data_IF_778446108184
#
_entry.id   IF_778446108184
#
_cell.length_a   1.000
_cell.length_b   1.000
_cell.length_c   1.000
_cell.angle_alpha   90.00
_cell.angle_beta   90.00
_cell.angle_gamma   90.00
#
_symmetry.space_group_name_H-M   'P 1'
#
loop_
_entity.id
_entity.type
_entity.pdbx_description
1 polymer ?
#
# COMPACT_ATOMS: atom_id res chain seq x y z
N UNK A 1 -10.86 -16.42 -12.80
CA UNK A 1 -11.08 -17.53 -11.79
C UNK A 1 -10.96 -18.65 -12.40
N UNK A 2 -10.45 -19.67 -12.56
CA UNK A 2 -10.97 -20.99 -13.25
C UNK A 2 -12.59 -21.38 -12.18
N UNK A 3 -13.15 -21.97 -13.70
CA UNK A 3 -14.21 -22.67 -12.62
C UNK A 3 -14.03 -23.57 -11.43
N UNK A 4 -14.85 -23.53 -10.46
CA UNK A 4 -15.23 -24.39 -9.11
C UNK A 4 -15.06 -25.83 -9.81
N UNK A 5 -14.20 -27.24 -8.74
CA UNK A 5 -14.16 -27.63 -9.86
C UNK A 5 -15.48 -28.55 -9.71
N UNK A 6 -16.07 -28.53 -10.64
CA UNK A 6 -17.32 -29.53 -10.79
C UNK A 6 -17.32 -31.20 -10.65
N UNK A 7 -16.30 -31.57 -11.05
CA UNK A 7 -16.16 -32.76 -10.56
C UNK A 7 -16.31 -33.54 -9.23
N UNK A 8 -16.25 -32.69 -7.88
CA UNK A 8 -16.27 -33.11 -6.45
C UNK A 8 -17.43 -32.13 -5.87
N UNK A 9 -18.32 -32.03 -6.41
CA UNK A 9 -18.87 -30.50 -5.96
C UNK A 9 -20.47 -30.61 -6.39
N UNK A 10 -21.60 -30.80 -5.45
CA UNK A 10 -22.93 -30.05 -6.00
C UNK A 10 -23.64 -29.73 -4.94
N UNK A 11 -25.02 -29.96 -4.98
CA UNK A 11 -25.61 -29.22 -3.96
C UNK A 11 -26.47 -30.27 -2.86
N UNK A 12 -26.18 -31.55 -3.58
CA UNK A 12 -26.83 -32.53 -3.18
C UNK A 12 -25.43 -33.31 -2.50
N UNK A 13 -25.52 -34.00 -1.20
CA UNK A 13 -24.27 -35.18 -1.09
C UNK A 13 -23.78 -34.49 0.58
N UNK A 14 -22.60 -35.13 0.20
CA UNK A 14 -21.76 -34.70 1.94
C UNK A 14 -21.50 -33.37 2.14
N UNK A 15 -21.35 -32.91 3.59
CA UNK A 15 -20.59 -32.07 4.40
C UNK A 15 -18.85 -32.31 4.34
N UNK A 16 -18.46 -31.57 4.06
CA UNK A 16 -16.78 -31.89 4.26
C UNK A 16 -16.97 -32.70 6.06
N UNK A 17 -17.27 -32.30 6.76
CA UNK A 17 -17.11 -32.53 7.93
C UNK A 17 -17.80 -34.60 7.97
N UNK A 18 -19.16 -34.39 7.61
CA UNK A 18 -19.51 -35.53 7.37
C UNK A 18 -18.30 -36.52 6.41
N UNK A 19 -18.15 -36.11 5.43
CA UNK A 19 -17.09 -37.18 4.49
C UNK A 19 -15.64 -37.03 5.18
N UNK A 20 -15.29 -36.10 6.11
CA UNK A 20 -13.79 -36.20 6.86
C UNK A 20 -14.19 -37.56 7.49
N UNK A 21 -15.43 -37.70 8.58
CA UNK A 21 -15.31 -39.17 9.43
C UNK A 21 -15.82 -40.27 8.51
N UNK A 22 -16.47 -39.62 7.65
CA UNK A 22 -16.65 -41.36 6.73
C UNK A 22 -15.25 -42.05 6.52
N UNK A 23 -13.94 -40.81 6.23
CA UNK A 23 -12.68 -41.26 5.20
C UNK A 23 -12.30 -41.89 6.69
N UNK A 24 -12.39 -41.70 7.97
CA UNK A 24 -11.76 -42.06 8.75
C UNK A 24 -12.31 -43.19 9.38
N UNK A 25 -13.48 -43.58 9.03
CA UNK A 25 -13.66 -45.25 9.42
C UNK A 25 -13.29 -46.23 8.22
N UNK A 26 -13.27 -45.49 7.17
CA UNK A 26 -13.01 -46.71 6.04
C UNK A 26 -11.52 -46.18 6.32
N UNK A 27 -10.79 -45.61 6.76
CA UNK A 27 -9.34 -46.05 7.44
C UNK A 27 -9.33 -46.73 8.07
N UNK A 28 -10.06 -46.91 9.32
CA UNK A 28 -9.86 -47.76 10.54
C UNK A 28 -10.94 -49.07 9.70
N UNK A 29 -11.49 -49.36 9.12
CA UNK A 29 -11.76 -50.59 8.37
C UNK A 29 -10.75 -50.98 7.74
N UNK A 30 -9.77 -50.54 7.06
CA UNK A 30 -8.69 -50.53 6.25
C UNK A 30 -7.62 -51.15 7.06
N UNK A 31 -7.46 -50.68 8.04
CA UNK A 31 -6.49 -51.17 9.50
C UNK A 31 -6.47 -52.58 10.05
N UNK A 32 -8.12 -52.51 10.42
CA UNK A 32 -9.09 -53.54 10.53
C UNK A 32 -8.79 -54.99 10.20
N UNK A 33 -9.22 -54.82 8.47
CA UNK A 33 -8.45 -56.23 7.73
C UNK A 33 -6.70 -56.28 7.09
N UNK A 34 -6.53 -55.13 7.20
CA UNK A 34 -4.75 -55.16 7.08
C UNK A 34 -4.34 -56.17 8.55
N UNK A 35 -4.51 -55.32 9.69
CA UNK A 35 -3.99 -56.53 10.78
C UNK A 35 -4.83 -58.12 10.93
N UNK A 36 -5.59 -58.43 9.71
CA UNK A 36 -5.94 -59.50 9.82
C UNK A 36 -4.89 -60.01 9.12
N UNK A 37 -4.41 -59.49 8.16
CA UNK A 37 -3.61 -60.47 6.57
C UNK A 37 -2.28 -59.78 7.04
N UNK A 38 -1.80 -59.27 7.92
CA UNK A 38 -0.57 -59.10 8.58
C UNK A 38 0.17 -60.16 8.97
N UNK A 39 -0.70 -61.35 10.11
CA UNK A 39 -0.56 -62.24 10.84
C UNK A 39 -0.51 -63.82 9.88
N UNK A 40 -1.01 -63.23 8.58
CA UNK A 40 -0.92 -64.63 7.79
C UNK A 40 0.13 -65.88 7.70
N UNK A 41 0.15 -66.80 7.84
CA UNK A 41 0.69 -67.98 8.00
C UNK A 41 -0.10 -69.22 7.66
N UNK A 42 0.17 -69.60 6.19
CA UNK A 42 -0.07 -71.15 5.85
C UNK A 42 0.50 -72.16 7.28
N UNK A 43 0.87 -71.98 7.84
CA UNK A 43 2.15 -72.95 8.72
C UNK A 43 1.69 -72.94 10.55
N UNK A 44 0.76 -73.82 10.26
CA UNK A 44 1.19 -73.99 12.25
C UNK A 44 2.00 -74.54 12.94
N UNK A 45 2.76 -73.75 13.91
CA UNK A 45 3.69 -73.82 14.38
C UNK A 45 3.71 -73.90 15.88
N UNK A 46 4.50 -75.23 16.20
CA UNK A 46 4.33 -75.47 17.48
C UNK A 46 5.91 -76.33 18.07
N UNK A 47 5.67 -75.92 19.77
CA UNK A 47 7.19 -76.06 20.34
C UNK A 47 6.84 -76.82 21.38
N UNK A 48 8.02 -78.12 21.43
CA UNK A 48 7.94 -78.89 22.60
C UNK A 48 8.94 -78.57 23.48
N UNK A 49 8.91 -78.42 24.87
CA UNK A 49 10.01 -78.54 25.68
C UNK A 49 10.55 -80.02 25.86
N UNK A 50 11.69 -80.15 25.62
CA UNK A 50 12.29 -81.50 26.11
C UNK A 50 11.86 -81.82 28.17
N UNK A 51 10.83 -82.84 28.13
CA UNK A 51 11.02 -82.96 29.27
C UNK A 51 9.75 -82.72 29.95
N UNK A 52 8.81 -81.79 28.95
CA UNK A 52 7.30 -81.69 29.74
C UNK A 52 6.49 -82.72 29.46
N UNK A 53 5.74 -83.00 30.54
CA UNK A 53 4.69 -84.05 30.55
C UNK A 53 3.44 -83.91 29.59
N UNK A 54 3.35 -82.75 29.26
CA UNK A 54 1.94 -82.64 27.97
C UNK A 54 2.64 -83.27 26.62
N UNK A 55 1.52 -84.13 26.46
CA UNK A 55 1.34 -84.46 24.71
C UNK A 55 1.54 -83.65 23.64
N UNK A 56 1.20 -82.39 24.00
CA UNK A 56 0.54 -82.14 23.06
C UNK A 56 1.38 -80.66 22.83
N UNK A 57 2.29 -80.46 22.19
CA UNK A 57 3.35 -78.78 22.27
C UNK A 57 2.56 -78.37 22.21
N UNK A 58 2.99 -76.81 22.72
CA UNK A 58 2.21 -75.48 23.12
C UNK A 58 2.22 -74.77 21.73
N UNK A 59 0.88 -74.54 20.80
CA UNK A 59 0.87 -73.58 19.43
C UNK A 59 1.71 -72.54 19.54
N UNK A 60 2.49 -71.84 18.83
CA UNK A 60 3.21 -70.75 19.04
C UNK A 60 2.21 -69.88 18.30
N UNK A 61 2.22 -70.01 16.95
CA UNK A 61 1.54 -69.77 16.01
C UNK A 61 0.45 -70.17 14.89
N UNK A 62 -0.81 -70.24 14.91
CA UNK A 62 -1.74 -70.99 14.44
C UNK A 62 -1.69 -70.80 12.71
N UNK A 63 -1.52 -71.44 11.63
CA UNK A 63 -1.78 -71.13 10.44
C UNK A 63 -3.06 -70.69 9.57
N UNK A 64 -3.43 -70.30 8.88
CA UNK A 64 -4.72 -69.92 7.96
C UNK A 64 -5.02 -71.39 7.69
N UNK A 65 -6.41 -71.47 8.04
CA UNK A 65 -7.25 -72.41 7.65
C UNK A 65 -8.22 -72.47 6.27
N UNK A 66 -8.30 -74.07 5.84
CA UNK A 66 -9.24 -73.34 4.54
C UNK A 66 -10.02 -72.04 4.64
N UNK A 67 -11.04 -72.30 5.53
CA UNK A 67 -11.98 -70.98 6.11
C UNK A 67 -11.51 -69.79 5.93
N UNK A 68 -10.37 -69.28 6.67
CA UNK A 68 -9.56 -68.25 6.65
C UNK A 68 -9.25 -67.88 5.29
N UNK A 69 -8.83 -68.77 4.27
CA UNK A 69 -7.65 -68.75 3.12
C UNK A 69 -9.17 -68.11 2.21
N UNK A 70 -10.20 -68.86 1.91
CA UNK A 70 -11.15 -68.20 1.35
C UNK A 70 -12.12 -67.05 1.47
N UNK A 71 -11.43 -66.37 2.84
CA UNK A 71 -11.68 -65.04 3.11
C UNK A 71 -10.99 -64.08 2.75
N UNK A 72 -9.38 -64.39 2.39
CA UNK A 72 -8.53 -63.24 2.12
C UNK A 72 -9.16 -62.25 1.17
N UNK A 73 -9.99 -63.07 -0.57
CA UNK A 73 -9.99 -62.20 -1.13
C UNK A 73 -11.05 -61.11 -1.13
N UNK A 74 -11.97 -61.20 -0.35
CA UNK A 74 -13.21 -60.56 0.24
C UNK A 74 -12.63 -59.54 1.04
N UNK A 75 -11.59 -59.65 1.64
CA UNK A 75 -10.58 -58.85 2.61
C UNK A 75 -9.91 -58.10 2.25
N UNK A 76 -9.09 -58.13 0.79
CA UNK A 76 -8.55 -57.21 0.25
C UNK A 76 -9.37 -56.55 -0.97
N UNK A 77 -10.81 -57.23 -1.30
CA UNK A 77 -11.31 -56.51 -2.09
C UNK A 77 -11.45 -54.83 -1.44
N UNK A 78 -12.45 -54.94 0.10
CA UNK A 78 -12.57 -54.54 1.09
C UNK A 78 -11.73 -53.59 0.87
N UNK A 79 -10.77 -53.98 1.46
CA UNK A 79 -9.79 -52.61 1.35
C UNK A 79 -8.78 -52.20 0.78
N UNK A 80 -9.42 -52.45 -0.78
CA UNK A 80 -9.42 -51.38 -2.32
C UNK A 80 -10.44 -50.19 -2.47
N UNK A 81 -11.40 -50.85 -1.82
CA UNK A 81 -13.28 -50.38 -1.98
C UNK A 81 -12.86 -48.98 -1.03
N UNK A 82 -12.45 -49.28 0.63
CA UNK A 82 -12.11 -48.58 1.45
C UNK A 82 -11.09 -47.28 0.44
N UNK A 83 -9.82 -47.53 0.64
CA UNK A 83 -8.84 -46.79 0.19
C UNK A 83 -9.18 -45.76 -1.06
N UNK A 84 -10.19 -46.98 -2.09
CA UNK A 84 -10.09 -46.01 -2.80
C UNK A 84 -11.58 -44.54 -2.64
N UNK A 85 -12.34 -45.10 -1.78
CA UNK A 85 -13.48 -43.98 -1.22
C UNK A 85 -12.47 -42.96 0.05
N UNK A 86 -11.50 -43.18 0.04
CA UNK A 86 -10.64 -42.52 1.27
C UNK A 86 -10.08 -41.62 0.25
N UNK A 87 -9.19 -42.15 -0.59
CA UNK A 87 -8.64 -41.25 -1.82
C UNK A 87 -9.65 -40.16 -2.28
N UNK A 88 -11.14 -40.40 -2.95
CA UNK A 88 -11.66 -39.50 -3.27
C UNK A 88 -12.31 -38.05 -1.91
N UNK A 89 -12.91 -38.99 -0.96
CA UNK A 89 -13.59 -38.10 0.19
C UNK A 89 -12.15 -37.03 0.37
N UNK A 90 -10.97 -37.04 0.50
CA UNK A 90 -9.76 -36.50 1.39
C UNK A 90 -9.16 -35.48 0.08
N UNK A 91 -9.39 -36.23 -1.79
CA UNK A 91 -9.07 -35.56 -2.87
C UNK A 91 -9.98 -34.12 -2.76
N UNK A 92 -11.62 -34.29 -2.23
CA UNK A 92 -12.89 -33.34 -2.51
C UNK A 92 -12.86 -32.40 -1.41
N UNK A 93 -12.55 -32.50 -0.41
CA UNK A 93 -11.75 -31.81 0.87
C UNK A 93 -10.72 -30.99 0.55
N UNK A 94 -9.59 -31.73 -0.21
CA UNK A 94 -8.45 -30.29 -0.52
C UNK A 94 -8.62 -29.77 -1.64
N UNK A 95 -9.74 -30.19 -2.29
CA UNK A 95 -9.91 -29.11 -3.71
C UNK A 95 -10.96 -27.93 -2.77
N UNK A 96 -11.76 -28.54 -2.21
CA UNK A 96 -12.70 -27.08 -1.52
C UNK A 96 -11.73 -26.13 -0.71
N UNK A 97 -10.97 -26.48 0.18
CA UNK A 97 -9.93 -25.76 0.66
C UNK A 97 -8.93 -25.05 -0.03
N UNK A 98 -8.58 -25.42 -1.18
CA UNK A 98 -7.90 -24.73 -2.74
C UNK A 98 -8.74 -23.85 -3.14
N UNK A 99 -10.17 -24.18 -3.59
CA UNK A 99 -11.16 -22.95 -3.71
C UNK A 99 -11.18 -21.96 -3.01
N UNK A 100 -11.28 -22.22 -1.63
CA UNK A 100 -11.67 -21.13 -0.86
C UNK A 100 -10.16 -20.41 -0.26
N UNK A 101 -8.88 -21.08 -0.74
CA UNK A 101 -7.93 -20.04 -0.31
C UNK A 101 -7.61 -19.55 -1.75
N UNK A 102 -8.36 -19.76 -2.71
CA UNK A 102 -8.12 -18.80 -3.99
C UNK A 102 -9.07 -17.92 -4.27
N UNK A 103 -9.96 -17.83 -3.22
CA UNK A 103 -11.05 -16.55 -2.97
C UNK A 103 -10.15 -15.57 -2.19
N UNK A 104 -9.50 -16.23 -0.92
CA UNK A 104 -8.88 -15.38 0.08
C UNK A 104 -7.93 -14.93 -0.69
N UNK A 105 -6.93 -15.33 -1.32
CA UNK A 105 -5.67 -14.54 -1.95
C UNK A 105 -5.79 -13.73 -3.27
N UNK A 106 -6.95 -13.62 -3.86
CA UNK A 106 -7.21 -12.72 -4.67
C UNK A 106 -7.42 -11.49 -4.47
N UNK A 107 -6.48 -10.43 -4.87
CA UNK A 107 -6.40 -9.10 -4.56
C UNK A 107 -7.66 -8.06 -4.48
N UNK A 108 -7.73 -7.01 -4.03
CA UNK A 108 -8.34 -6.20 -4.57
C UNK A 108 -8.42 -5.42 -6.22
N UNK A 109 -7.08 -5.45 -6.67
CA UNK A 109 -6.61 -5.15 -7.64
C UNK A 109 -7.35 -5.91 -8.91
N UNK A 110 -6.70 -7.87 -8.41
CA UNK A 110 -7.27 -8.86 -9.19
C UNK A 110 -8.81 -8.77 -9.79
N UNK A 111 -9.81 -8.54 -8.04
CA UNK A 111 -10.83 -8.47 -8.13
C UNK A 111 -11.62 -7.12 -8.64
N UNK A 112 -10.98 -5.75 -8.57
CA UNK A 112 -11.17 -5.02 -9.54
C UNK A 112 -11.46 -5.12 -10.95
N UNK A 113 -10.22 -5.85 -11.68
CA UNK A 113 -10.34 -6.08 -12.80
C UNK A 113 -10.95 -7.74 -13.30
N UNK A 114 -11.42 -8.50 -12.65
CA UNK A 114 -12.14 -9.34 -13.06
C UNK A 114 -13.80 -9.21 -13.43
N UNK A 115 -14.29 -8.08 -12.02
CA UNK A 115 -15.45 -7.81 -12.38
C UNK A 115 -15.56 -6.28 -12.71
N UNK A 116 -14.72 -5.53 -13.12
CA UNK A 116 -14.77 -4.57 -14.31
C UNK A 116 -15.14 -3.21 -13.70
N UNK A 117 -15.09 -3.17 -12.31
CA UNK A 117 -14.55 -1.57 -11.65
C UNK A 117 -13.59 -0.86 -12.07
N UNK A 118 -13.39 0.39 -12.47
CA UNK A 118 -12.83 1.48 -12.68
C UNK A 118 -11.21 1.22 -11.84
N UNK A 119 -9.96 1.78 -12.18
CA UNK A 119 -8.96 1.97 -11.57
C UNK A 119 -9.25 3.71 -10.90
N UNK A 120 -9.19 3.33 -9.86
CA UNK A 120 -9.06 4.91 -9.15
C UNK A 120 -7.78 5.61 -8.95
N UNK A 121 -7.43 6.42 -10.11
CA UNK A 121 -6.35 7.29 -10.68
C UNK A 121 -5.77 7.85 -9.19
N UNK A 122 -4.42 8.24 -9.01
CA UNK A 122 -3.95 8.69 -8.01
C UNK A 122 -4.15 10.38 -8.41
N UNK A 123 -4.76 10.74 -7.54
CA UNK A 123 -4.69 12.12 -7.51
C UNK A 123 -3.63 12.83 -7.33
N UNK A 124 -3.04 14.14 -7.98
CA UNK A 124 -2.17 14.52 -7.96
C UNK A 124 -1.59 15.93 -6.62
N UNK A 125 -0.70 15.68 -6.16
CA UNK A 125 -0.50 17.04 -5.27
C UNK A 125 -0.47 18.19 -6.55
N UNK A 126 -0.75 19.45 -6.46
CA UNK A 126 -0.70 20.70 -7.22
C UNK A 126 0.46 21.21 -6.56
N UNK A 127 1.09 21.44 -7.96
CA UNK A 127 2.18 22.19 -7.81
C UNK A 127 2.07 23.91 -7.22
N UNK A 128 3.03 24.33 -5.99
CA UNK A 128 2.89 25.40 -5.92
C UNK A 128 2.81 26.93 -6.74
N UNK A 129 2.15 27.49 -6.89
CA UNK A 129 2.13 28.82 -7.57
C UNK A 129 2.74 29.42 -7.15
N UNK A 130 3.96 30.20 -7.89
CA UNK A 130 4.61 31.48 -6.94
C UNK A 130 4.45 32.90 -7.57
N UNK A 131 4.86 33.98 -7.36
CA UNK A 131 4.82 34.94 -7.65
C UNK A 131 5.55 35.05 -8.89
N UNK A 132 7.25 34.82 -8.92
CA UNK A 132 7.50 34.86 -10.01
C UNK A 132 6.87 33.80 -10.55
N UNK A 133 6.41 33.12 -11.10
CA UNK A 133 5.58 32.34 -12.56
C UNK A 133 4.31 33.13 -12.51
N UNK A 134 3.81 34.27 -11.83
CA UNK A 134 2.54 34.91 -12.35
C UNK A 134 4.03 35.86 -13.07
N UNK A 135 4.55 36.40 -12.90
CA UNK A 135 5.60 37.84 -13.57
C UNK A 135 5.69 36.99 -14.54
N UNK A 136 6.15 35.91 -14.89
CA UNK A 136 6.59 35.17 -16.16
C UNK A 136 5.06 35.12 -16.88
N UNK A 137 3.75 35.08 -16.28
CA UNK A 137 2.83 35.23 -17.24
C UNK A 137 2.17 36.68 -18.06
N UNK A 138 2.36 37.58 -16.78
CA UNK A 138 2.58 38.73 -16.90
C UNK A 138 2.66 39.57 -18.81
N UNK A 139 1.62 40.48 -19.08
CA UNK A 139 2.04 40.76 -21.23
C UNK A 139 3.53 41.33 -20.92
N UNK A 140 4.52 41.79 -22.08
CA UNK A 140 5.23 42.60 -22.05
C UNK A 140 5.20 44.03 -20.98
N UNK A 141 4.05 45.04 -21.36
CA UNK A 141 3.95 46.13 -21.01
C UNK A 141 4.33 45.93 -19.25
N UNK A 142 3.06 45.07 -18.65
CA UNK A 142 3.30 45.10 -17.23
C UNK A 142 4.04 44.19 -16.64
N UNK A 143 4.98 43.07 -17.17
CA UNK A 143 6.41 42.83 -16.85
C UNK A 143 7.60 43.55 -16.98
N UNK A 144 7.53 44.83 -18.34
CA UNK A 144 8.49 45.53 -18.29
C UNK A 144 8.53 46.86 -17.18
N UNK A 145 6.63 47.22 -17.15
CA UNK A 145 6.84 47.91 -16.15
C UNK A 145 7.26 47.87 -14.62
N UNK A 146 7.08 46.28 -13.89
CA UNK A 146 7.94 46.08 -13.07
C UNK A 146 8.91 46.20 -12.72
N UNK A 147 10.13 45.68 -14.15
CA UNK A 147 11.17 45.90 -13.80
C UNK A 147 11.75 46.86 -14.03
N UNK A 148 11.24 47.82 -14.83
CA UNK A 148 11.83 48.92 -14.68
C UNK A 148 11.55 49.95 -12.88
N UNK A 149 10.30 49.79 -12.50
CA UNK A 149 9.95 50.04 -11.61
C UNK A 149 10.64 49.68 -10.01
N UNK A 150 11.39 48.72 -10.21
CA UNK A 150 12.34 47.83 -9.55
C UNK A 150 13.47 47.89 -9.92
N UNK A 151 14.44 48.65 -10.93
CA UNK A 151 15.48 48.84 -11.21
C UNK A 151 15.68 50.45 -10.80
N UNK A 152 14.62 51.03 -10.74
CA UNK A 152 14.84 52.45 -10.89
C UNK A 152 14.42 52.19 -9.23
N UNK A 153 13.93 52.06 -8.36
CA UNK A 153 13.85 51.88 -6.56
C UNK A 153 15.05 51.20 -5.94
N UNK A 154 15.75 50.66 -6.44
CA UNK A 154 17.12 49.75 -6.39
C UNK A 154 17.97 50.52 -6.91
N UNK A 155 17.76 51.24 -8.09
CA UNK A 155 19.28 52.07 -8.16
C UNK A 155 19.67 53.07 -7.40
N UNK A 156 18.17 54.10 -7.27
CA UNK A 156 18.08 55.46 -6.25
C UNK A 156 18.27 54.83 -4.72
N UNK A 157 17.74 54.08 -4.69
CA UNK A 157 17.82 53.92 -2.95
C UNK A 157 19.22 53.39 -2.76
N UNK A 158 19.73 52.50 -3.23
CA UNK A 158 21.45 52.41 -3.29
C UNK A 158 22.33 53.52 -2.93
N UNK A 159 21.98 54.37 -3.53
CA UNK A 159 22.81 55.86 -3.03
C UNK A 159 22.18 56.78 -2.02
N UNK A 160 21.01 57.24 -2.26
CA UNK A 160 20.00 57.72 -0.81
C UNK A 160 20.09 57.17 0.05
N UNK A 161 20.12 55.81 0.67
CA UNK A 161 19.78 54.93 1.35
C UNK A 161 21.02 55.72 2.97
N UNK A 162 21.17 54.98 4.27
CA UNK A 162 21.70 55.32 4.95
C UNK A 162 23.17 54.45 4.50
N UNK A 163 24.66 55.19 4.30
CA UNK A 163 25.83 54.12 3.59
C UNK A 163 25.95 54.33 2.18
N UNK A 164 24.24 54.71 1.54
CA UNK A 164 24.98 55.15 0.07
C UNK A 164 25.91 56.22 -0.58
N UNK A 165 26.65 56.19 -1.47
CA UNK A 165 27.64 57.34 -1.57
C UNK A 165 26.69 58.78 -1.88
N UNK A 166 25.55 59.13 -2.02
CA UNK A 166 25.40 60.57 -2.16
C UNK A 166 24.58 60.61 -0.80
N UNK A 167 24.26 59.82 0.16
CA UNK A 167 23.86 60.21 1.77
C UNK A 167 25.19 60.12 2.31
N UNK A 168 26.69 59.83 2.28
CA UNK A 168 27.80 59.29 2.83
C UNK A 168 28.13 61.53 2.17
N UNK A 169 28.34 61.44 1.27
CA UNK A 169 28.96 62.95 0.39
C UNK A 169 28.01 64.20 1.17
N UNK A 170 26.59 63.96 0.89
CA UNK A 170 25.52 65.00 1.89
C UNK A 170 26.15 65.04 3.04
N UNK A 171 26.08 64.39 4.17
CA UNK A 171 26.73 64.33 5.31
C UNK A 171 28.04 64.93 5.30
N UNK A 172 28.80 64.80 4.69
CA UNK A 172 30.59 65.03 4.58
C UNK A 172 30.51 66.27 4.36
N UNK A 173 29.89 67.43 3.16
CA UNK A 173 29.23 69.08 3.27
C UNK A 173 28.80 69.39 4.13
N UNK A 174 27.84 68.85 4.95
CA UNK A 174 27.64 69.19 6.33
C UNK A 174 28.55 69.39 7.49
N UNK A 175 29.06 68.33 7.66
CA UNK A 175 30.24 68.08 8.21
C UNK A 175 31.55 69.37 8.28
N UNK A 176 31.61 69.12 7.00
CA UNK A 176 32.80 70.49 6.59
C UNK A 176 32.80 71.59 6.62
N UNK A 177 31.42 71.53 6.37
CA UNK A 177 30.71 73.25 6.63
C UNK A 177 30.90 73.86 7.66
N UNK A 178 30.37 72.93 8.73
CA UNK A 178 30.62 73.08 9.95
C UNK A 178 31.87 73.27 10.25
N UNK A 179 32.84 72.67 9.80
CA UNK A 179 34.32 72.27 10.55
C UNK A 179 35.02 73.11 9.14
N UNK A 180 35.20 74.10 8.85
CA UNK A 180 35.51 74.84 7.79
C UNK A 180 37.99 74.52 7.89
N UNK A 181 38.19 74.59 8.50
CA UNK A 181 39.54 73.89 9.03
C UNK A 181 39.38 72.54 9.72
N UNK A 182 40.71 71.78 9.26
CA UNK A 182 41.07 70.80 10.20
C UNK A 182 42.30 70.59 10.07
N UNK A 183 43.50 70.06 11.67
CA UNK A 183 44.15 70.24 11.89
C UNK A 183 44.81 68.81 11.31
N UNK A 184 46.24 67.88 10.62
CA UNK A 184 46.55 67.00 10.83
C UNK A 184 48.45 67.09 11.74
N UNK A 185 48.59 66.07 12.34
CA UNK A 185 49.75 66.34 13.36
C UNK A 185 49.84 66.96 14.31
N UNK A 186 50.88 66.71 14.71
CA UNK A 186 51.24 67.59 16.08
C UNK A 186 52.83 68.47 16.29
N UNK A 187 52.55 69.65 16.78
CA UNK A 187 53.61 70.55 17.06
C UNK A 187 54.03 71.10 15.49
N UNK A 188 55.32 71.06 14.93
CA UNK A 188 55.36 71.94 13.96
C UNK A 188 55.35 71.73 12.61
N UNK A 189 55.06 70.26 12.56
CA UNK A 189 54.74 69.47 11.30
C UNK A 189 53.03 69.61 11.16
N UNK A 190 52.21 70.29 12.00
CA UNK A 190 50.76 70.51 11.72
C UNK A 190 50.35 71.11 10.31
N UNK A 191 49.71 70.05 9.16
CA UNK A 191 49.12 71.09 8.10
C UNK A 191 47.49 70.97 8.53
N UNK A 192 47.33 72.28 7.80
CA UNK A 192 46.04 72.74 8.08
C UNK A 192 45.43 72.69 6.87
N UNK A 193 44.45 71.78 7.12
CA UNK A 193 42.89 71.45 5.66
C UNK A 193 42.37 72.48 5.49
N UNK A 194 42.09 73.13 4.76
CA UNK A 194 41.10 74.13 4.35
C UNK A 194 39.72 73.57 3.34
N UNK A 195 38.65 73.50 3.80
CA UNK A 195 37.07 73.02 3.25
C UNK A 195 36.48 73.90 2.39
N UNK A 196 36.77 73.72 1.07
CA UNK A 196 35.42 75.19 0.43
C UNK A 196 34.32 74.17 -0.66
N UNK A 197 33.14 73.98 -0.17
CA UNK A 197 32.11 73.54 -0.69
C UNK A 197 32.01 74.17 -2.22
N UNK A 198 32.27 72.83 -3.27
CA UNK A 198 31.86 73.28 -4.75
C UNK A 198 30.98 73.78 -5.12
N UNK A 199 29.63 72.84 -4.50
CA UNK A 199 28.32 73.24 -4.41
C UNK A 199 27.80 73.47 -3.16
N UNK A 200 26.28 74.59 -3.78
CA UNK A 200 25.94 75.07 -2.30
C UNK A 200 24.88 73.77 -1.52
N UNK A 201 25.07 73.79 -0.49
CA UNK A 201 24.28 72.94 0.42
C UNK A 201 22.56 72.75 -0.10
N UNK A 202 22.00 74.11 -0.26
CA UNK A 202 20.12 74.04 -1.05
C UNK A 202 20.48 73.10 -2.07
N UNK A 203 21.20 73.31 -2.87
CA UNK A 203 21.14 72.37 -3.79
C UNK A 203 21.58 71.16 -3.62
N UNK A 204 22.10 70.52 -2.84
CA UNK A 204 22.31 69.01 -2.86
C UNK A 204 21.45 68.58 -1.59
N UNK A 205 20.57 69.44 -1.17
CA UNK A 205 19.43 69.36 -0.40
C UNK A 205 17.96 69.16 -1.63
N UNK A 206 17.84 70.04 -2.40
CA UNK A 206 16.88 69.62 -3.75
C UNK A 206 16.91 68.46 -4.30
N UNK A 207 17.96 67.77 -4.57
CA UNK A 207 18.61 66.82 -5.41
C UNK A 207 18.06 65.81 -4.47
N UNK A 208 18.64 65.51 -3.13
CA UNK A 208 18.19 64.68 -2.05
C UNK A 208 16.71 64.30 -1.85
N UNK A 209 15.91 65.65 -1.94
CA UNK A 209 14.61 65.24 -2.02
C UNK A 209 13.60 64.64 -3.20
N UNK A 210 14.28 64.99 -4.41
CA UNK A 210 13.75 64.89 -5.75
C UNK A 210 14.05 63.46 -5.81
N UNK A 211 15.46 62.93 -5.75
CA UNK A 211 15.32 61.65 -5.49
C UNK A 211 14.80 60.74 -4.61
N UNK A 212 14.63 61.44 -3.49
CA UNK A 212 13.82 60.64 -2.18
C UNK A 212 12.36 60.66 -2.76
N UNK A 213 11.94 61.15 -3.18
CA UNK A 213 10.77 61.59 -3.88
C UNK A 213 9.88 60.44 -4.96
N UNK A 214 11.19 60.51 -6.06
CA UNK A 214 11.14 59.19 -7.08
C UNK A 214 11.02 58.28 -6.23
N UNK A 215 11.99 57.90 -5.86
CA UNK A 215 12.29 56.58 -5.02
C UNK A 215 11.36 55.89 -4.28
N UNK A 216 10.30 56.91 -3.34
CA UNK A 216 9.18 56.46 -2.54
C UNK A 216 8.21 55.90 -3.61
N UNK A 217 7.91 56.96 -4.59
CA UNK A 217 6.66 57.08 -5.54
C UNK A 217 7.14 55.14 -6.11
N UNK A 218 8.04 55.37 -7.07
CA UNK A 218 8.49 53.77 -7.54
C UNK A 218 8.00 52.44 -6.34
N UNK A 219 8.71 53.10 -5.70
CA UNK A 219 8.76 52.01 -4.36
C UNK A 219 7.20 51.80 -3.96
N UNK A 220 6.34 52.30 -3.86
CA UNK A 220 5.27 52.16 -3.66
C UNK A 220 4.20 51.77 -4.69
N UNK A 221 4.58 52.03 -5.72
CA UNK A 221 3.84 51.25 -6.97
C UNK A 221 4.41 49.56 -7.12
N UNK A 222 5.71 49.53 -7.06
CA UNK A 222 5.60 48.41 -7.01
C UNK A 222 5.46 47.66 -5.99
N UNK A 223 5.45 47.97 -4.48
CA UNK A 223 4.80 47.02 -3.62
C UNK A 223 3.20 47.04 -3.52
N UNK A 224 2.75 47.78 -4.69
CA UNK A 224 1.49 47.26 -4.58
C UNK A 224 1.32 46.09 -5.92
N UNK A 225 2.33 46.34 -6.87
CA UNK A 225 2.08 45.00 -7.55
C UNK A 225 2.71 43.63 -7.27
N UNK A 226 3.72 43.96 -6.53
CA UNK A 226 4.01 42.50 -5.48
C UNK A 226 3.05 41.82 -4.23
N UNK A 227 2.16 43.06 -3.83
CA UNK A 227 1.11 42.83 -3.18
C UNK A 227 -0.26 41.90 -3.75
N UNK A 228 -0.70 42.05 -4.75
CA UNK A 228 -1.51 41.93 -5.88
C UNK A 228 -0.86 40.63 -6.39
N UNK A 229 0.36 40.08 -6.81
CA UNK A 229 1.16 39.00 -6.89
C UNK A 229 0.82 37.80 -5.66
N UNK A 230 1.03 38.36 -4.72
CA UNK A 230 1.20 37.41 -3.68
C UNK A 230 -0.18 37.16 -3.12
N UNK A 231 -1.19 37.81 -3.12
CA UNK A 231 -2.44 38.16 -2.74
C UNK A 231 -3.17 37.07 -3.83
N UNK A 232 -2.91 37.26 -5.42
CA UNK A 232 -3.01 35.98 -6.09
C UNK A 232 -2.81 34.67 -6.09
N UNK A 233 -1.34 34.16 -6.39
CA UNK A 233 -0.54 33.40 -5.76
C UNK A 233 -1.54 32.72 -4.96
N UNK A 234 -1.46 33.16 -3.38
CA UNK A 234 -2.41 32.61 -2.22
C UNK A 234 -3.61 32.14 -2.89
N UNK A 235 -4.32 33.16 -3.76
CA UNK A 235 -5.49 32.57 -3.90
C UNK A 235 -5.45 31.44 -4.68
N UNK A 236 -5.18 31.33 -5.49
CA UNK A 236 -4.58 30.15 -6.66
C UNK A 236 -4.25 29.57 -6.05
N UNK A 237 -3.49 29.16 -5.17
CA UNK A 237 -2.98 28.19 -4.44
C UNK A 237 -4.12 27.13 -3.44
N UNK A 238 -5.01 28.18 -2.67
CA UNK A 238 -6.08 27.87 -2.51
C UNK A 238 -7.33 26.94 -2.69
N UNK A 239 -7.54 27.61 -3.61
CA UNK A 239 -8.12 27.49 -4.99
C UNK A 239 -7.86 25.90 -5.28
N UNK A 240 -6.83 25.55 -5.47
CA UNK A 240 -6.09 24.30 -5.90
C UNK A 240 -6.00 23.11 -5.35
N UNK A 241 -5.36 23.47 -3.84
CA UNK A 241 -5.80 23.04 -2.78
C UNK A 241 -7.08 22.26 -2.22
N UNK A 242 -8.07 23.21 -2.38
CA UNK A 242 -9.53 22.69 -2.41
C UNK A 242 -10.12 22.12 -3.28
N UNK A 243 -9.53 22.28 -4.60
CA UNK A 243 -10.18 21.24 -5.60
C UNK A 243 -9.33 19.78 -5.12
N UNK A 244 -7.93 19.47 -5.04
CA UNK A 244 -7.20 18.64 -5.11
C UNK A 244 -7.70 17.95 -3.41
N UNK A 245 -8.54 18.64 -2.35
CA UNK A 245 -8.58 17.95 -1.34
C UNK A 245 -10.18 17.44 -1.66
N UNK A 246 -11.12 17.95 -2.24
CA UNK A 246 -12.32 17.37 -2.80
C UNK A 246 -12.09 16.20 -3.85
N UNK A 247 -11.06 16.26 -4.96
CA UNK A 247 -10.98 15.22 -5.73
C UNK A 247 -10.52 14.21 -4.89
N UNK A 248 -9.46 14.14 -3.67
CA UNK A 248 -9.33 13.23 -2.80
C UNK A 248 -10.18 12.56 -1.88
N UNK A 249 -11.08 13.29 -1.17
CA UNK A 249 -11.77 13.02 -0.84
C UNK A 249 -13.26 12.12 -1.86
N UNK A 250 -13.37 12.16 -3.01
CA UNK A 250 -14.23 11.97 -4.16
C UNK A 250 -13.59 10.56 -4.43
N UNK A 251 -12.52 10.43 -4.56
CA UNK A 251 -11.49 9.01 -4.61
C UNK A 251 -11.59 8.49 -3.59
N UNK A 252 -11.44 8.54 -2.40
CA UNK A 252 -11.73 7.58 -1.04
C UNK A 252 -12.22 7.06 -0.51
N UNK A 253 -13.56 8.12 -1.19
CA UNK A 253 -15.17 6.94 -1.05
C UNK A 253 -15.48 6.41 -1.86
N UNK A 254 -14.85 6.33 -3.03
CA UNK A 254 -15.01 5.34 -3.95
C UNK A 254 -14.20 4.10 -3.46
N UNK A 255 -13.10 4.41 -3.31
CA UNK A 255 -12.08 3.17 -2.76
C UNK A 255 -12.74 2.71 -1.60
N UNK A 256 -13.56 3.49 -0.79
CA UNK A 256 -14.09 2.78 0.71
C UNK A 256 -15.10 1.49 -0.33
N UNK A 257 -16.14 2.75 -0.60
CA UNK A 257 -17.69 1.52 -1.43
C UNK A 257 -17.08 0.15 -2.24
N UNK A 258 -15.94 0.40 -2.90
CA UNK A 258 -15.17 -1.02 -3.66
C UNK A 258 -14.87 -1.96 -2.98
N UNK A 259 -13.85 -1.37 -1.63
CA UNK A 259 -13.31 -1.93 -0.92
C UNK A 259 -14.42 -2.63 -0.33
N UNK A 260 -15.31 -2.52 0.32
CA UNK A 260 -16.81 -2.79 1.02
C UNK A 260 -17.46 -4.28 0.02
N UNK A 261 -17.26 -3.79 -0.84
CA UNK A 261 -18.18 -3.96 -2.11
C UNK A 261 -16.98 -5.95 -2.19
N UNK A 262 -15.84 -5.63 -2.30
CA UNK A 262 -15.03 -6.60 -2.42
C UNK A 262 -14.99 -7.05 -1.12
N UNK A 263 -15.04 -6.92 0.01
CA UNK A 263 -14.66 -7.56 0.97
C UNK A 263 -16.67 -8.37 1.60
N UNK A 264 -17.65 -7.75 1.04
CA UNK A 264 -18.65 -8.73 1.03
C UNK A 264 -18.51 -9.89 0.00
N UNK A 265 -18.12 -9.80 -1.25
CA UNK A 265 -17.99 -10.83 -2.54
C UNK A 265 -17.19 -11.70 -1.68
N UNK A 266 -15.77 -11.53 -1.33
CA UNK A 266 -14.94 -12.39 -0.44
C UNK A 266 -15.52 -13.57 1.03
N UNK A 267 -16.59 -12.45 1.23
CA UNK A 267 -17.62 -13.40 2.49
C UNK A 267 -18.51 -14.16 1.47
N UNK A 268 -19.52 -14.32 0.71
CA UNK A 268 -20.27 -14.99 0.08
C UNK A 268 -20.10 -15.58 -0.33
N UNK A 269 -19.01 -15.34 -1.30
CA UNK A 269 -17.99 -16.62 -2.65
C UNK A 269 -17.13 -17.88 -1.52
N UNK A 270 -16.88 -17.76 -0.55
CA UNK A 270 -16.24 -18.13 0.48
C UNK A 270 -17.56 -19.00 1.28
N UNK A 271 -18.84 -18.11 1.53
CA UNK A 271 -19.74 -19.14 1.71
C UNK A 271 -20.29 -19.79 1.08
N UNK A 272 -20.28 -19.58 -0.38
CA UNK A 272 -21.20 -20.43 -1.14
C UNK A 272 -20.15 -21.32 -1.40
N UNK A 273 -18.58 -21.62 -1.72
CA UNK A 273 -18.12 -22.66 -2.00
C UNK A 273 -18.10 -23.65 -0.26
N UNK A 274 -18.30 -23.10 0.87
CA UNK A 274 -18.28 -23.56 2.21
C UNK A 274 -19.58 -25.32 1.91
N UNK A 275 -20.95 -24.37 1.80
CA UNK A 275 -21.71 -24.50 1.54
C UNK A 275 -21.79 -26.28 0.59
N UNK A 276 -20.83 -26.19 -0.45
CA UNK A 276 -21.47 -27.21 -1.26
C UNK A 276 -21.25 -28.36 -0.78
N UNK A 277 -21.60 -29.59 -1.22
CA UNK A 277 -21.46 -31.14 -1.19
C UNK A 277 -20.24 -31.91 -1.78
N UNK A 278 -19.94 -32.51 -1.15
CA UNK A 278 -19.21 -33.79 -1.91
C UNK A 278 -19.84 -34.47 -2.29
N UNK A 279 -20.00 -34.93 -3.56
CA UNK A 279 -20.55 -35.69 -4.10
C UNK A 279 -20.22 -37.14 -4.45
N UNK A 280 -21.19 -37.98 -3.82
CA UNK A 280 -20.49 -39.71 -3.98
C UNK A 280 -20.25 -40.26 -5.21
N UNK A 281 -19.81 -40.97 -5.96
CA UNK A 281 -19.56 -40.88 -7.10
C UNK A 281 -20.67 -42.45 -6.84
N UNK A 282 -21.29 -43.30 -7.86
CA UNK A 282 -22.28 -44.16 -8.32
C UNK A 282 -21.61 -45.41 -7.77
N UNK A 283 -20.30 -45.94 -8.30
CA UNK A 283 -19.46 -46.63 -7.74
C UNK A 283 -18.58 -46.79 -6.66
N UNK A 284 -19.12 -46.10 -5.56
CA UNK A 284 -18.73 -45.71 -4.26
C UNK A 284 -19.90 -45.85 -3.67
N UNK A 285 -21.24 -46.15 -4.17
CA UNK A 285 -22.47 -46.16 -3.02
C UNK A 285 -22.65 -46.96 -2.17
N UNK A 286 -22.51 -48.19 -2.40
CA UNK A 286 -22.04 -49.50 -1.64
C UNK A 286 -21.27 -49.43 -0.98
N UNK A 287 -19.99 -48.82 -0.86
CA UNK A 287 -18.65 -48.57 0.26
C UNK A 287 -20.02 -47.39 1.00
N UNK A 288 -20.50 -46.50 0.51
CA UNK A 288 -20.93 -45.62 1.55
C UNK A 288 -22.13 -45.80 2.25
N UNK A 289 -22.74 -46.53 1.45
CA UNK A 289 -24.03 -47.04 2.63
C UNK A 289 -23.45 -48.22 3.59
N UNK A 290 -22.35 -49.19 3.50
CA UNK A 290 -21.96 -50.02 4.08
C UNK A 290 -20.98 -49.08 5.17
N UNK A 291 -20.23 -47.87 5.12
CA UNK A 291 -19.58 -47.12 6.06
C UNK A 291 -21.12 -46.14 6.85
N UNK A 292 -22.14 -45.84 6.09
CA UNK A 292 -23.29 -45.27 6.70
C UNK A 292 -23.64 -46.22 8.15
N UNK A 293 -23.85 -47.43 7.95
CA UNK A 293 -24.70 -48.53 8.93
C UNK A 293 -23.45 -48.62 10.10
N UNK A 294 -22.19 -48.90 10.13
CA UNK A 294 -21.36 -48.50 11.03
C UNK A 294 -21.49 -46.97 12.00
N UNK A 295 -21.77 -45.98 11.61
CA UNK A 295 -22.35 -44.92 12.01
C UNK A 295 -23.24 -44.89 13.27
N UNK A 296 -24.54 -45.72 12.99
CA UNK A 296 -25.46 -46.03 13.40
C UNK A 296 -25.55 -47.20 14.56
#
# INVERSE_FOLDING_TARGET
MEKVNEVFFSEKGLTSTSASHLADLAQETVLSNEAKLKNMSFITTKVDIVGSLSESGKTVSLGYDEKSLSEVKGLLEEIAEMNVFCAWMREAIKAKEREIQQINRCSFDEWCQLFGYPVIEKTELPKEIRAEDLIAEMNVKERNRYFTLEAIAATIGKYIHPGGKFSDAREELLTKTMKPYTADGTGKDTLIYSHTASVSQEKVEEVFFELQKIHRQNERELNRIKFALKRESDRLNLESQQKYKSELEKASLQYKRMFSLYKEWQIKESDRISKLKIIIPNALQTTYEKLSLLEE
#
